data_IF_362204873817
#
_entry.id   IF_362204873817
#
_cell.length_a   1.000
_cell.length_b   1.000
_cell.length_c   1.000
_cell.angle_alpha   90.00
_cell.angle_beta   90.00
_cell.angle_gamma   90.00
#
_symmetry.space_group_name_H-M   'P 1'
#
loop_
_entity.id
_entity.type
_entity.pdbx_description
1 polymer ?
#
# COMPACT_ATOMS: atom_id res chain seq x y z
N UNK A 1 9.80 -18.55 18.50
CA UNK A 1 8.42 -17.35 17.77
C UNK A 1 9.46 -16.37 17.12
N UNK A 2 8.92 -16.25 15.46
CA UNK A 2 8.92 -15.60 14.93
C UNK A 2 8.15 -14.48 14.60
N UNK A 3 7.96 -13.28 15.48
CA UNK A 3 7.03 -12.30 14.85
C UNK A 3 7.70 -11.31 13.74
N UNK A 4 6.47 -11.68 12.80
CA UNK A 4 7.09 -10.82 11.10
C UNK A 4 6.63 -9.46 11.72
N UNK A 5 7.14 -8.50 11.94
CA UNK A 5 7.64 -7.20 11.99
C UNK A 5 7.19 -6.59 10.52
N UNK A 6 6.67 -5.78 10.54
CA UNK A 6 6.04 -5.22 9.35
C UNK A 6 7.53 -4.09 9.52
N UNK A 7 8.44 -3.87 8.85
CA UNK A 7 9.37 -3.23 9.31
C UNK A 7 9.32 -1.90 8.27
N UNK A 8 9.33 -1.15 9.33
CA UNK A 8 9.59 0.01 9.47
C UNK A 8 10.85 0.75 9.78
N UNK A 9 11.38 0.79 8.52
CA UNK A 9 12.62 1.38 7.93
C UNK A 9 13.26 1.76 6.74
N UNK A 10 13.59 2.79 5.93
CA UNK A 10 14.92 2.41 5.18
C UNK A 10 16.16 1.58 5.60
N UNK A 11 16.74 0.99 4.67
CA UNK A 11 18.27 0.77 5.73
C UNK A 11 18.65 1.54 6.56
N UNK A 12 19.21 1.44 7.59
CA UNK A 12 20.56 2.77 8.08
C UNK A 12 21.59 2.81 6.89
N UNK A 13 22.06 2.08 6.22
CA UNK A 13 22.94 2.30 5.20
C UNK A 13 22.54 3.54 3.71
N UNK A 14 21.38 3.02 3.46
CA UNK A 14 20.52 4.19 2.89
C UNK A 14 20.25 5.19 3.21
N UNK A 15 20.01 5.87 4.60
CA UNK A 15 20.40 7.11 5.59
C UNK A 15 21.56 7.70 5.72
N UNK A 16 22.26 6.78 5.84
CA UNK A 16 23.95 7.40 5.97
C UNK A 16 24.53 8.26 4.72
N UNK A 17 24.33 7.23 3.45
CA UNK A 17 24.58 7.18 1.91
C UNK A 17 24.15 8.98 1.96
N UNK A 18 22.08 9.23 1.97
CA UNK A 18 21.60 9.97 1.55
C UNK A 18 22.00 11.25 2.49
N UNK A 19 22.80 11.48 3.60
CA UNK A 19 23.40 12.64 4.54
C UNK A 19 24.54 12.72 3.86
N UNK A 20 25.69 12.03 3.32
CA UNK A 20 26.51 12.26 2.92
C UNK A 20 26.64 13.45 2.03
N UNK A 21 25.91 12.33 0.81
CA UNK A 21 25.42 13.43 -0.85
C UNK A 21 24.92 14.57 -0.32
N UNK A 22 23.88 15.20 0.86
CA UNK A 22 23.79 16.11 1.11
C UNK A 22 24.50 17.00 1.62
N UNK A 23 25.64 16.92 2.25
CA UNK A 23 26.49 17.50 2.49
C UNK A 23 27.43 17.72 1.88
N UNK A 24 28.46 16.90 0.85
CA UNK A 24 28.54 16.86 0.08
C UNK A 24 28.03 17.91 -1.16
N UNK A 25 26.77 18.08 -1.41
CA UNK A 25 26.04 19.04 -2.46
C UNK A 25 26.01 20.44 -1.54
N UNK A 26 25.71 20.23 -0.34
CA UNK A 26 26.35 21.64 0.56
C UNK A 26 27.60 22.42 0.57
N UNK A 27 28.41 21.46 0.23
CA UNK A 27 30.07 22.09 0.35
C UNK A 27 30.29 21.96 -1.40
N UNK A 28 29.79 22.04 -2.23
CA UNK A 28 29.83 22.39 -3.55
C UNK A 28 29.08 23.67 -3.96
N UNK A 29 27.96 24.20 -3.13
CA UNK A 29 27.43 25.30 -3.43
C UNK A 29 28.24 26.47 -2.36
N UNK A 30 28.27 26.04 -1.30
CA UNK A 30 29.35 27.25 -0.69
C UNK A 30 30.96 27.33 -1.38
N UNK A 31 31.33 26.30 -2.02
CA UNK A 31 32.56 26.86 -3.00
C UNK A 31 31.85 27.56 -3.96
N UNK A 32 30.66 27.82 -4.35
CA UNK A 32 30.52 28.69 -5.91
C UNK A 32 29.71 30.02 -4.78
N UNK A 33 29.52 30.15 -3.84
CA UNK A 33 29.63 31.44 -3.16
C UNK A 33 31.00 32.06 -3.00
N UNK A 34 31.81 31.19 -2.23
CA UNK A 34 33.33 31.70 -2.15
C UNK A 34 33.90 32.13 -3.77
N UNK A 35 33.37 31.41 -4.66
CA UNK A 35 33.69 32.10 -6.03
C UNK A 35 33.47 32.97 -6.39
N UNK A 36 31.73 33.24 -6.10
CA UNK A 36 31.29 34.90 -6.29
C UNK A 36 32.07 36.27 -5.22
N UNK A 37 32.60 35.18 -4.18
CA UNK A 37 33.34 36.20 -3.49
C UNK A 37 34.80 36.39 -3.23
N UNK A 38 35.14 36.21 -4.74
CA UNK A 38 36.69 35.63 -4.64
C UNK A 38 37.51 36.40 -4.69
N UNK A 39 36.70 38.18 -5.04
CA UNK A 39 37.96 39.24 -5.44
C UNK A 39 38.13 39.88 -3.79
N UNK A 40 36.83 39.48 -2.85
CA UNK A 40 36.65 40.21 -1.56
C UNK A 40 37.55 38.87 -0.82
N UNK A 41 37.97 37.55 -1.04
CA UNK A 41 38.16 36.74 0.04
C UNK A 41 39.88 36.35 -0.46
N UNK A 42 40.43 37.10 -1.71
CA UNK A 42 41.67 37.34 -2.52
C UNK A 42 42.36 35.93 -3.04
N UNK A 43 40.89 35.17 -3.55
CA UNK A 43 41.24 33.74 -4.10
C UNK A 43 41.44 33.63 -5.41
N UNK A 44 41.68 34.67 -6.41
CA UNK A 44 41.58 35.09 -7.26
C UNK A 44 42.80 33.73 -8.46
N UNK A 45 43.80 33.35 -7.61
CA UNK A 45 44.92 32.94 -8.05
C UNK A 45 44.29 31.05 -8.12
N UNK A 46 43.69 31.05 -7.20
CA UNK A 46 42.39 29.50 -6.90
C UNK A 46 41.28 29.31 -7.69
N UNK A 47 40.66 30.35 -8.58
CA UNK A 47 39.15 30.72 -8.99
C UNK A 47 38.53 29.78 -9.87
N UNK A 48 39.79 29.31 -10.65
CA UNK A 48 39.49 28.18 -12.02
C UNK A 48 39.24 26.50 -11.27
N UNK A 49 40.47 26.59 -10.15
CA UNK A 49 40.46 25.73 -9.41
C UNK A 49 38.76 25.32 -8.21
N UNK A 50 38.27 26.31 -7.91
CA UNK A 50 37.52 26.15 -7.00
C UNK A 50 36.13 25.70 -7.68
N UNK A 51 35.84 26.24 -8.89
CA UNK A 51 34.67 25.65 -9.52
C UNK A 51 35.05 24.56 -10.30
N UNK A 52 36.00 24.17 -10.38
CA UNK A 52 36.16 22.10 -10.73
C UNK A 52 36.09 21.76 -9.71
N UNK A 53 36.51 21.65 -8.13
CA UNK A 53 36.58 21.20 -6.97
C UNK A 53 34.73 21.29 -6.87
N UNK A 54 34.47 22.46 -6.91
CA UNK A 54 32.68 22.37 -6.49
C UNK A 54 31.45 21.38 -7.21
N UNK A 55 32.12 21.42 -9.26
CA UNK A 55 31.69 20.19 -9.82
C UNK A 55 32.15 19.09 -9.45
N UNK A 56 33.09 18.71 -9.07
CA UNK A 56 33.49 17.53 -8.53
C UNK A 56 32.80 16.82 -6.95
N UNK A 57 32.22 17.47 -6.19
CA UNK A 57 31.83 17.52 -4.89
C UNK A 57 30.59 17.32 -5.81
N UNK A 58 29.37 17.92 -6.62
CA UNK A 58 28.42 18.02 -6.93
C UNK A 58 28.17 16.58 -7.91
N UNK A 59 29.09 16.07 -8.43
CA UNK A 59 29.23 14.86 -9.29
C UNK A 59 29.35 13.70 -8.32
N UNK A 60 29.98 13.75 -7.38
CA UNK A 60 29.99 12.59 -6.39
C UNK A 60 28.65 12.57 -5.30
N UNK A 61 28.18 13.80 -4.85
CA UNK A 61 26.58 13.89 -3.88
C UNK A 61 25.84 12.95 -5.22
N UNK A 62 25.59 13.60 -6.53
CA UNK A 62 24.75 13.12 -7.49
C UNK A 62 25.42 11.20 -8.12
N UNK A 63 26.35 10.73 -7.78
CA UNK A 63 26.68 9.49 -7.84
C UNK A 63 26.82 8.56 -6.71
N UNK A 64 27.01 9.23 -5.52
CA UNK A 64 26.22 8.26 -4.28
C UNK A 64 24.63 8.41 -4.30
N UNK A 65 23.77 8.91 -5.10
CA UNK A 65 22.13 8.62 -5.01
C UNK A 65 21.88 7.73 -6.40
N UNK A 66 22.77 6.89 -7.03
CA UNK A 66 22.48 5.95 -7.98
C UNK A 66 21.65 4.99 -7.72
N UNK A 67 20.64 4.56 -8.06
CA UNK A 67 19.72 3.66 -7.83
C UNK A 67 20.32 1.53 -8.37
N UNK A 68 20.92 1.48 -7.20
CA UNK A 68 21.83 -0.07 -7.67
C UNK A 68 20.50 -0.95 -7.72
N UNK A 69 19.14 -0.97 -7.62
CA UNK A 69 18.31 -2.00 -7.39
C UNK A 69 17.93 -3.07 -8.24
N UNK A 70 18.50 -2.74 -9.65
CA UNK A 70 18.32 -3.28 -10.81
C UNK A 70 19.56 -3.01 -11.58
N UNK A 71 20.59 -4.02 -12.25
CA UNK A 71 21.40 -3.54 -13.38
C UNK A 71 21.20 -2.78 -14.58
N UNK A 72 20.09 -2.72 -15.02
CA UNK A 72 19.43 -2.17 -16.04
C UNK A 72 18.80 -0.55 -15.16
N UNK A 73 18.58 -0.40 -14.50
CA UNK A 73 18.37 0.80 -13.52
C UNK A 73 19.29 1.42 -13.54
N UNK A 74 20.58 0.80 -12.61
CA UNK A 74 21.78 1.27 -12.33
C UNK A 74 22.58 1.50 -13.69
N UNK A 75 22.54 1.14 -14.57
CA UNK A 75 23.29 1.84 -15.63
C UNK A 75 22.20 2.62 -16.38
N UNK A 76 21.12 2.71 -16.50
CA UNK A 76 20.21 4.27 -16.80
C UNK A 76 20.43 4.98 -15.61
N UNK A 77 20.65 4.81 -14.33
CA UNK A 77 20.79 5.80 -13.33
C UNK A 77 22.29 6.65 -13.57
N UNK A 78 23.05 5.90 -13.68
CA UNK A 78 24.12 6.35 -13.97
C UNK A 78 24.63 7.08 -15.30
N UNK A 79 23.76 6.98 -16.28
CA UNK A 79 23.62 7.78 -17.92
C UNK A 79 22.57 9.28 -16.74
N UNK A 80 21.77 8.90 -16.49
CA UNK A 80 20.51 10.37 -16.07
C UNK A 80 21.61 10.77 -15.10
N UNK A 81 22.36 10.48 -14.35
CA UNK A 81 23.25 11.22 -13.23
C UNK A 81 24.32 12.04 -14.05
N UNK A 82 25.39 11.29 -15.11
CA UNK A 82 25.94 11.96 -15.48
C UNK A 82 25.17 13.23 -16.44
N UNK A 83 24.10 13.25 -17.07
CA UNK A 83 23.55 13.86 -17.84
C UNK A 83 22.96 14.77 -16.71
N UNK A 84 22.92 14.72 -15.15
CA UNK A 84 22.57 16.32 -14.26
C UNK A 84 23.90 16.47 -14.04
N UNK A 85 24.96 16.18 -13.82
CA UNK A 85 26.44 16.71 -13.81
C UNK A 85 26.61 17.85 -14.99
N UNK A 86 26.26 17.41 -16.16
CA UNK A 86 26.71 17.64 -17.42
C UNK A 86 25.44 18.89 -17.53
N UNK A 87 24.34 19.23 -16.99
CA UNK A 87 23.16 20.26 -16.82
C UNK A 87 23.26 20.67 -15.56
N UNK A 88 24.12 20.91 -14.09
CA UNK A 88 24.61 21.44 -13.72
C UNK A 88 25.51 22.09 -13.81
N UNK A 89 26.48 21.75 -14.76
CA UNK A 89 27.89 22.67 -15.45
C UNK A 89 27.80 23.32 -16.15
N UNK A 90 26.39 23.48 -16.78
CA UNK A 90 26.17 24.24 -17.99
C UNK A 90 25.73 25.61 -17.53
N UNK A 91 24.66 25.36 -16.15
CA UNK A 91 23.82 26.47 -15.37
C UNK A 91 24.99 27.23 -14.88
N UNK A 92 26.02 26.63 -13.98
CA UNK A 92 27.07 26.85 -13.24
C UNK A 92 28.45 28.21 -14.59
N UNK A 93 28.37 27.18 -15.39
CA UNK A 93 29.28 28.05 -16.34
C UNK A 93 28.53 29.37 -17.19
N UNK A 94 27.30 29.10 -17.50
CA UNK A 94 26.52 29.99 -18.15
C UNK A 94 26.02 31.01 -17.08
N UNK A 95 26.00 30.71 -16.17
CA UNK A 95 25.25 32.11 -14.58
C UNK A 95 26.69 32.49 -14.49
N UNK A 96 27.93 32.27 -14.60
CA UNK A 96 29.04 32.60 -14.11
C UNK A 96 30.11 33.16 -14.89
N UNK A 97 29.84 33.07 -16.62
CA UNK A 97 30.09 33.49 -17.24
C UNK A 97 30.34 34.97 -17.60
N UNK A 98 28.50 35.16 -16.96
CA UNK A 98 28.73 36.84 -16.86
C UNK A 98 29.21 37.53 -15.55
N UNK A 99 29.46 36.89 -15.07
CA UNK A 99 30.54 37.27 -14.21
C UNK A 99 32.05 37.34 -13.74
N UNK A 100 32.88 37.59 -15.11
CA UNK A 100 34.22 37.05 -15.63
C UNK A 100 34.63 35.69 -15.13
N UNK A 101 34.27 34.25 -15.64
CA UNK A 101 34.46 32.92 -16.29
C UNK A 101 35.75 33.02 -17.19
N UNK A 102 36.55 32.03 -16.85
CA UNK A 102 37.79 31.95 -18.04
C UNK A 102 37.09 31.26 -19.41
N UNK A 103 37.29 31.77 -20.38
CA UNK A 103 37.17 31.03 -21.59
C UNK A 103 37.27 30.13 -21.74
N UNK A 104 37.80 29.35 -21.01
CA UNK A 104 38.10 27.32 -20.76
C UNK A 104 36.44 26.80 -20.68
N UNK A 105 35.65 27.55 -19.73
CA UNK A 105 34.68 27.08 -19.01
C UNK A 105 33.38 27.59 -20.26
N UNK A 106 33.36 28.93 -20.73
CA UNK A 106 32.66 29.39 -21.64
C UNK A 106 32.05 28.80 -22.65
N UNK A 107 33.32 27.99 -23.35
CA UNK A 107 33.32 27.52 -24.56
C UNK A 107 32.75 25.87 -24.77
N UNK A 108 32.81 25.43 -22.91
CA UNK A 108 32.04 23.75 -22.85
C UNK A 108 30.60 24.26 -22.21
N UNK A 109 30.13 25.35 -22.08
CA UNK A 109 28.39 25.56 -21.85
C UNK A 109 27.67 24.68 -23.07
N UNK A 110 27.76 25.05 -24.35
CA UNK A 110 26.71 24.68 -25.13
C UNK A 110 27.05 23.05 -25.49
N UNK A 111 28.53 22.45 -25.56
CA UNK A 111 28.84 21.07 -25.50
C UNK A 111 28.19 20.42 -24.34
N UNK A 112 28.31 20.76 -23.04
CA UNK A 112 27.50 20.25 -21.63
C UNK A 112 26.07 20.31 -21.72
N UNK A 113 25.45 21.74 -22.47
CA UNK A 113 24.07 21.35 -22.68
C UNK A 113 23.71 20.14 -23.13
N UNK A 114 24.22 19.86 -24.68
CA UNK A 114 23.70 19.18 -25.64
C UNK A 114 24.04 17.39 -24.92
N UNK A 115 25.14 17.62 -24.56
CA UNK A 115 25.53 16.12 -23.62
C UNK A 115 24.50 16.16 -22.48
N UNK A 116 23.57 16.84 -21.67
CA UNK A 116 22.89 16.83 -20.39
C UNK A 116 21.58 16.16 -21.49
N UNK A 117 21.01 16.82 -22.27
CA UNK A 117 19.91 16.78 -23.51
C UNK A 117 19.88 14.98 -23.85
N UNK A 118 21.22 14.74 -24.52
CA UNK A 118 20.97 13.40 -24.94
C UNK A 118 21.65 12.34 -24.04
N UNK A 119 22.23 12.00 -22.76
CA UNK A 119 21.80 11.63 -22.00
C UNK A 119 20.80 11.13 -21.37
N UNK A 120 20.24 12.49 -20.98
CA UNK A 120 18.55 12.42 -20.17
C UNK A 120 17.69 11.57 -21.26
N UNK A 121 17.90 11.73 -22.77
CA UNK A 121 17.04 11.01 -23.85
C UNK A 121 17.70 9.64 -23.19
N UNK A 122 18.83 9.60 -23.80
CA UNK A 122 19.40 8.17 -23.85
C UNK A 122 18.95 7.24 -22.28
N UNK A 123 18.96 8.08 -21.31
CA UNK A 123 18.61 6.84 -20.20
C UNK A 123 17.40 6.91 -20.50
N UNK A 124 16.53 7.91 -20.55
CA UNK A 124 14.59 7.68 -21.03
C UNK A 124 14.55 6.07 -21.77
N UNK A 125 15.27 5.94 -22.86
CA UNK A 125 14.73 5.05 -24.15
C UNK A 125 15.60 4.37 -23.51
N UNK A 126 16.36 4.23 -22.93
CA UNK A 126 17.09 2.63 -22.09
C UNK A 126 16.03 1.64 -21.30
N UNK A 127 15.45 3.06 -20.70
CA UNK A 127 14.24 2.10 -19.40
C UNK A 127 12.90 1.52 -20.12
N UNK A 128 12.86 2.62 -21.34
CA UNK A 128 11.54 2.43 -21.94
C UNK A 128 11.70 0.96 -23.22
N UNK A 129 12.65 0.80 -23.18
CA UNK A 129 13.31 -0.26 -24.45
C UNK A 129 13.88 -1.36 -23.40
N UNK A 130 14.16 -1.79 -22.14
CA UNK A 130 14.42 -2.86 -21.42
C UNK A 130 13.66 -3.52 -20.11
N UNK A 131 12.98 -2.40 -19.55
CA UNK A 131 11.60 -2.51 -19.04
C UNK A 131 10.89 -3.80 -19.36
N UNK A 132 10.90 -4.85 -19.31
CA UNK A 132 10.17 -5.69 -18.93
C UNK A 132 8.78 -5.62 -18.28
N UNK A 133 7.86 -5.72 -18.73
CA UNK A 133 6.25 -5.14 -18.19
C UNK A 133 6.30 -5.85 -16.64
N UNK A 134 6.28 -5.26 -15.11
CA UNK A 134 6.40 -6.11 -14.23
C UNK A 134 5.57 -7.27 -14.24
N UNK A 135 5.57 -8.40 -14.35
CA UNK A 135 4.57 -9.26 -14.61
C UNK A 135 4.37 -9.74 -13.26
N UNK A 136 3.45 -10.25 -12.22
CA UNK A 136 3.27 -10.82 -11.30
C UNK A 136 4.11 -12.48 -11.64
N UNK A 137 4.66 -12.92 -10.64
CA UNK A 137 5.46 -14.23 -10.65
C UNK A 137 5.53 -14.90 -9.55
N UNK A 138 4.91 -16.12 -9.57
CA UNK A 138 5.32 -16.86 -8.52
C UNK A 138 7.05 -17.64 -8.20
N UNK A 139 7.79 -17.50 -6.40
CA UNK A 139 8.92 -17.97 -6.60
C UNK A 139 8.76 -19.72 -7.13
N UNK A 140 10.07 -19.72 -7.40
CA UNK A 140 10.13 -21.28 -7.68
C UNK A 140 10.37 -22.07 -6.81
N UNK A 141 10.01 -21.65 -5.82
CA UNK A 141 10.19 -22.62 -4.53
C UNK A 141 9.14 -22.43 -3.66
N UNK A 142 8.90 -23.62 -2.92
CA UNK A 142 8.56 -23.40 -1.59
C UNK A 142 9.17 -23.03 -0.58
N UNK A 143 8.54 -22.58 0.15
CA UNK A 143 9.13 -22.54 1.90
C UNK A 143 8.11 -23.10 2.69
N UNK A 144 8.34 -23.52 4.25
CA UNK A 144 8.16 -23.87 4.84
C UNK A 144 8.45 -22.71 6.25
N UNK A 145 7.21 -22.38 6.49
CA UNK A 145 7.24 -21.33 7.47
C UNK A 145 6.32 -21.94 9.14
N UNK A 146 7.38 -21.51 10.11
CA UNK A 146 6.78 -21.49 11.28
C UNK A 146 5.24 -21.16 11.98
N UNK A 147 4.89 -21.41 13.12
CA UNK A 147 3.74 -20.67 13.22
C UNK A 147 3.71 -18.89 13.57
N UNK A 148 3.19 -18.72 12.69
CA UNK A 148 3.11 -16.87 13.01
C UNK A 148 2.08 -15.79 13.21
N UNK A 149 1.83 -15.07 13.60
CA UNK A 149 1.19 -13.99 13.25
C UNK A 149 1.51 -12.87 12.91
N UNK A 150 0.09 -12.62 11.68
CA UNK A 150 0.55 -10.57 11.13
C UNK A 150 -0.37 -9.89 12.00
N UNK A 151 -0.09 -9.49 13.10
CA UNK A 151 -0.69 -7.98 13.95
C UNK A 151 -1.05 -6.92 13.24
N UNK A 152 -2.37 -6.55 13.42
CA UNK A 152 -2.76 -4.85 13.42
C UNK A 152 -3.37 -4.82 14.57
N UNK A 153 -3.48 -3.06 15.14
CA UNK A 153 -4.43 -3.10 16.09
C UNK A 153 -5.60 -3.45 15.79
N UNK A 154 -6.32 -3.68 15.03
CA UNK A 154 -7.98 -4.48 15.10
C UNK A 154 -7.80 -5.63 14.44
N UNK A 155 -7.27 -6.04 13.94
CA UNK A 155 -7.20 -7.57 13.78
C UNK A 155 -5.71 -8.35 13.86
N UNK A 156 -5.94 -9.81 13.57
CA UNK A 156 -4.73 -10.81 13.89
C UNK A 156 -5.31 -11.61 12.56
N UNK A 157 -4.40 -11.97 11.91
CA UNK A 157 -4.45 -13.22 11.17
C UNK A 157 -3.34 -14.24 11.61
N UNK A 158 -3.33 -15.19 12.24
CA UNK A 158 -2.72 -16.16 12.36
C UNK A 158 -2.91 -17.80 11.71
N UNK A 159 -1.38 -18.26 11.95
CA UNK A 159 -1.66 -19.73 11.50
C UNK A 159 -0.53 -20.53 12.96
N UNK A 160 -1.20 -21.39 13.32
CA UNK A 160 -0.66 -22.28 14.13
C UNK A 160 0.28 -23.17 14.23
N UNK A 161 0.25 -23.80 12.61
CA UNK A 161 0.97 -24.57 12.20
C UNK A 161 2.37 -24.09 11.39
N UNK A 162 3.03 -25.02 10.98
CA UNK A 162 4.25 -24.82 10.05
C UNK A 162 3.45 -25.27 8.67
N UNK A 163 3.27 -23.70 8.08
CA UNK A 163 2.74 -23.48 6.89
C UNK A 163 3.85 -24.13 5.62
N UNK A 164 3.43 -24.18 4.67
CA UNK A 164 3.76 -24.16 3.39
C UNK A 164 3.92 -23.45 2.20
N UNK A 165 4.48 -22.35 1.89
CA UNK A 165 4.01 -21.22 0.94
C UNK A 165 5.18 -21.27 0.26
N UNK A 166 4.21 -20.56 -1.00
CA UNK A 166 4.46 -19.82 -2.14
C UNK A 166 4.69 -18.54 -2.38
N UNK A 167 5.74 -17.99 -2.29
CA UNK A 167 5.74 -16.06 -2.34
C UNK A 167 5.48 -15.73 -3.45
N UNK A 168 5.18 -14.42 -4.05
CA UNK A 168 4.53 -14.00 -5.12
C UNK A 168 5.38 -12.24 -5.13
N UNK A 169 5.87 -12.55 -6.07
CA UNK A 169 6.79 -11.46 -6.84
C UNK A 169 6.32 -10.57 -8.00
N UNK A 170 6.49 -9.21 -7.83
CA UNK A 170 6.62 -8.21 -9.21
C UNK A 170 7.75 -7.55 -9.04
N UNK A 171 8.34 -8.17 -10.29
CA UNK A 171 9.99 -7.91 -10.86
C UNK A 171 10.46 -8.39 -9.59
N UNK A 172 11.34 -7.91 -8.66
CA UNK A 172 12.27 -7.92 -7.38
C UNK A 172 11.53 -8.34 -6.37
N UNK A 173 10.52 -7.35 -6.11
CA UNK A 173 9.98 -7.26 -4.87
C UNK A 173 8.71 -8.43 -4.22
N UNK A 174 9.06 -8.85 -3.14
CA UNK A 174 7.96 -9.85 -2.05
C UNK A 174 6.94 -9.01 -2.07
N UNK A 175 5.54 -9.36 -2.52
CA UNK A 175 4.30 -8.46 -2.33
C UNK A 175 3.50 -9.29 -1.74
N UNK A 176 3.75 -10.49 -1.65
CA UNK A 176 2.43 -11.42 -0.90
C UNK A 176 3.04 -12.66 -0.79
N UNK A 177 2.04 -13.66 -0.60
CA UNK A 177 2.51 -15.75 -0.60
C UNK A 177 0.77 -16.02 -0.95
N UNK A 178 1.27 -17.19 -0.82
CA UNK A 178 0.32 -18.28 -0.91
C UNK A 178 0.20 -19.17 -0.40
N UNK A 179 -0.52 -19.33 1.10
CA UNK A 179 -0.66 -20.37 2.10
C UNK A 179 -1.28 -21.14 2.05
N UNK A 180 -0.84 -22.76 1.89
CA UNK A 180 -1.48 -23.82 1.57
C UNK A 180 -2.50 -24.17 2.76
N UNK A 181 -1.77 -23.78 4.06
CA UNK A 181 -2.54 -24.40 5.36
C UNK A 181 -4.17 -23.20 5.76
N UNK A 182 -4.47 -23.65 6.70
CA UNK A 182 -5.96 -22.78 6.93
C UNK A 182 -5.03 -21.82 8.23
N UNK A 183 -5.72 -20.68 8.12
CA UNK A 183 -5.48 -19.49 9.06
C UNK A 183 -6.74 -19.40 9.96
N UNK A 184 -6.28 -18.33 11.01
CA UNK A 184 -7.42 -17.74 11.77
C UNK A 184 -6.71 -16.22 11.52
N UNK A 185 -8.71 -15.79 11.53
CA UNK A 185 -8.22 -14.28 11.29
C UNK A 185 -9.26 -13.90 12.64
N UNK A 186 -8.95 -13.04 13.64
CA UNK A 186 -9.49 -12.97 14.97
C UNK A 186 -9.60 -10.80 14.14
N UNK A 187 -11.09 -10.00 14.63
CA UNK A 187 -11.54 -8.96 14.27
C UNK A 187 -12.43 -8.03 15.56
N UNK A 188 -11.60 -7.43 16.03
CA UNK A 188 -12.18 -6.48 17.82
C UNK A 188 -13.21 -5.51 17.36
N UNK A 189 -14.27 -5.76 17.79
CA UNK A 189 -15.73 -5.16 17.27
C UNK A 189 -16.58 -4.66 18.75
N UNK A 190 -17.08 -3.54 19.09
CA UNK A 190 -17.22 -3.38 20.15
C UNK A 190 -18.67 -4.06 20.35
N UNK A 191 -19.18 -4.97 19.19
CA UNK A 191 -20.00 -5.68 19.53
C UNK A 191 -19.77 -7.51 20.03
N UNK A 192 -18.75 -7.62 19.93
CA UNK A 192 -17.60 -8.89 20.24
C UNK A 192 -16.80 -9.10 19.12
N UNK A 193 -15.93 -10.06 19.59
CA UNK A 193 -14.69 -10.36 18.59
C UNK A 193 -14.94 -11.03 17.53
N UNK A 194 -14.99 -11.00 16.50
CA UNK A 194 -15.26 -11.61 15.08
C UNK A 194 -14.15 -12.63 15.31
N UNK A 195 -14.21 -14.00 14.40
CA UNK A 195 -13.50 -14.66 14.73
C UNK A 195 -13.47 -16.10 13.39
N UNK A 196 -12.83 -15.81 11.94
CA UNK A 196 -12.93 -16.23 11.27
C UNK A 196 -12.02 -17.53 10.65
N UNK A 197 -12.05 -18.76 10.39
CA UNK A 197 -11.15 -19.60 10.21
C UNK A 197 -11.36 -19.62 8.56
N UNK A 198 -9.95 -19.77 8.27
CA UNK A 198 -9.91 -19.47 6.72
C UNK A 198 -9.24 -20.82 6.04
N UNK A 199 -10.11 -21.51 4.66
CA UNK A 199 -9.32 -22.34 4.19
C UNK A 199 -7.97 -22.39 3.79
N UNK A 200 -7.31 -23.03 3.19
CA UNK A 200 -6.66 -22.85 2.08
C UNK A 200 -6.80 -23.82 0.98
N UNK A 201 -6.52 -23.55 -0.01
CA UNK A 201 -4.98 -22.61 -0.37
C UNK A 201 -5.75 -20.70 0.02
N UNK A 202 -5.06 -20.26 0.73
CA UNK A 202 -5.15 -18.80 0.77
C UNK A 202 -3.84 -17.74 0.19
N UNK A 203 -4.25 -16.97 -0.72
CA UNK A 203 -3.63 -15.71 -1.05
C UNK A 203 -3.68 -14.76 -0.38
N UNK A 204 -2.34 -14.42 0.14
CA UNK A 204 -2.38 -13.12 1.29
C UNK A 204 -1.25 -12.22 0.51
N UNK A 205 -1.81 -11.28 0.15
CA UNK A 205 -0.95 -9.85 -0.32
C UNK A 205 -0.90 -8.52 0.33
N UNK A 206 0.03 -7.97 0.36
CA UNK A 206 0.13 -6.75 0.93
C UNK A 206 1.62 -6.40 0.75
N UNK A 207 1.94 -5.40 0.13
CA UNK A 207 3.28 -4.69 0.20
C UNK A 207 4.78 -4.82 1.22
N UNK A 208 3.92 -4.39 2.02
CA UNK A 208 4.64 -4.61 3.65
C UNK A 208 5.33 -6.06 4.08
N UNK A 209 4.50 -7.28 3.57
CA UNK A 209 4.91 -8.61 3.71
C UNK A 209 6.31 -8.98 3.77
N UNK A 210 7.04 -9.35 4.49
CA UNK A 210 8.33 -9.85 4.69
C UNK A 210 8.29 -10.96 5.43
N UNK A 211 8.00 -11.93 4.34
CA UNK A 211 8.36 -13.53 4.88
C UNK A 211 9.54 -14.19 4.36
N UNK A 212 9.90 -14.60 5.96
CA UNK A 212 11.24 -15.44 5.95
C UNK A 212 11.20 -16.81 5.95
N UNK A 213 11.24 -17.96 5.47
CA UNK A 213 10.97 -19.29 5.98
C UNK A 213 11.96 -19.82 4.72
N UNK A 214 12.33 -21.67 5.72
CA UNK A 214 13.35 -22.57 4.90
C UNK A 214 12.65 -23.11 3.68
N UNK A 215 13.89 -22.92 2.41
CA UNK A 215 13.05 -23.68 1.06
C UNK A 215 13.09 -25.03 1.57
N UNK A 216 11.95 -25.42 0.86
CA UNK A 216 11.84 -27.00 1.36
C UNK A 216 11.80 -27.23 -0.38
N UNK A 217 12.08 -28.96 -0.85
CA UNK A 217 12.08 -29.85 -1.82
C UNK A 217 10.72 -30.36 -1.78
N UNK A 218 9.67 -29.15 -2.06
CA UNK A 218 8.34 -29.72 -2.36
C UNK A 218 8.14 -29.50 -3.93
N UNK A 219 6.34 -30.59 -4.28
CA UNK A 219 6.22 -30.66 -5.35
C UNK A 219 5.88 -29.49 -6.23
N UNK A 220 6.29 -29.83 -7.66
CA UNK A 220 5.55 -28.77 -8.74
C UNK A 220 4.23 -28.35 -8.79
N UNK A 221 3.04 -29.49 -7.96
CA UNK A 221 2.20 -29.13 -8.03
C UNK A 221 1.67 -28.11 -6.86
N UNK A 222 2.33 -27.82 -6.00
CA UNK A 222 2.12 -26.52 -4.78
C UNK A 222 2.42 -25.32 -5.93
N UNK A 223 2.88 -24.87 -6.72
CA UNK A 223 3.31 -24.23 -7.57
C UNK A 223 2.48 -23.90 -8.24
N UNK A 224 1.82 -24.76 -9.56
CA UNK A 224 0.86 -24.59 -9.89
C UNK A 224 -0.42 -24.32 -9.59
N UNK A 225 -1.32 -25.41 -7.89
CA UNK A 225 -2.28 -24.72 -7.52
C UNK A 225 -1.80 -23.26 -7.25
N UNK A 226 -0.63 -22.61 -6.29
CA UNK A 226 -0.86 -21.20 -6.05
C UNK A 226 -0.39 -20.32 -7.71
N UNK A 227 -0.09 -20.94 -8.79
CA UNK A 227 -0.47 -20.13 -10.43
C UNK A 227 -1.42 -19.70 -10.64
N UNK A 228 -2.92 -20.93 -10.56
CA UNK A 228 -4.04 -20.69 -10.89
C UNK A 228 -5.11 -19.96 -9.72
N UNK A 229 -4.67 -20.25 -8.64
CA UNK A 229 -5.39 -18.71 -7.67
C UNK A 229 -4.99 -17.80 -7.77
N UNK A 230 -3.36 -17.40 -8.23
CA UNK A 230 -3.09 -16.07 -9.04
C UNK A 230 -3.52 -15.59 -9.76
N UNK A 231 -3.74 -16.49 -11.07
CA UNK A 231 -4.40 -15.89 -12.29
C UNK A 231 -5.98 -15.50 -12.13
N UNK A 232 -6.46 -16.35 -11.22
CA UNK A 232 -7.41 -16.10 -10.50
C UNK A 232 -7.84 -14.86 -10.25
N UNK A 233 -7.06 -14.31 -8.61
CA UNK A 233 -7.00 -13.12 -8.89
C UNK A 233 -6.81 -11.94 -9.83
N UNK A 234 -5.49 -11.96 -11.11
CA UNK A 234 -5.44 -11.11 -12.00
C UNK A 234 -7.26 -11.01 -13.07
N UNK A 235 -7.77 -12.05 -12.44
CA UNK A 235 -8.94 -11.82 -13.54
C UNK A 235 -9.91 -11.91 -12.74
N UNK A 236 -10.31 -11.27 -11.84
CA UNK A 236 -11.36 -11.18 -10.96
C UNK A 236 -11.23 -9.98 -9.81
N UNK A 237 -9.87 -9.16 -9.74
CA UNK A 237 -9.40 -8.12 -9.44
C UNK A 237 -9.16 -6.99 -10.30
N UNK A 238 -9.73 -5.78 -10.46
CA UNK A 238 -9.14 -4.54 -11.34
C UNK A 238 -7.62 -4.51 -10.29
N UNK A 239 -6.54 -5.49 -10.11
CA UNK A 239 -5.25 -4.94 -9.94
C UNK A 239 -4.88 -4.43 -10.74
N UNK A 240 -4.44 -2.73 -10.20
CA UNK A 240 -4.35 -1.64 -11.28
C UNK A 240 -3.09 -1.57 -12.34
N UNK A 241 -3.61 -1.77 -13.22
CA UNK A 241 -2.31 -2.26 -14.11
C UNK A 241 -1.18 -0.64 -14.00
N UNK A 242 0.07 -0.91 -13.16
CA UNK A 242 1.22 0.15 -13.12
C UNK A 242 1.05 0.52 -13.90
N UNK A 243 0.54 2.29 -14.05
CA UNK A 243 0.77 3.35 -14.28
C UNK A 243 2.02 4.37 -14.60
N UNK A 244 2.74 4.16 -15.37
CA UNK A 244 3.67 4.87 -15.44
C UNK A 244 4.53 5.35 -16.51
N UNK A 245 4.59 6.26 -16.01
CA UNK A 245 4.86 7.57 -17.12
C UNK A 245 6.78 8.10 -16.66
N UNK A 246 7.54 8.40 -17.56
CA UNK A 246 8.85 8.84 -17.05
C UNK A 246 8.99 9.80 -18.52
N UNK A 247 9.51 10.86 -18.06
CA UNK A 247 9.37 12.25 -18.70
C UNK A 247 10.53 12.74 -18.22
N UNK A 248 12.02 13.61 -18.70
CA UNK A 248 12.78 14.18 -18.26
C UNK A 248 12.32 14.57 -16.95
N UNK A 249 11.17 15.18 -16.57
CA UNK A 249 11.07 16.38 -15.10
C UNK A 249 10.10 15.71 -14.35
N UNK A 250 9.54 14.66 -15.09
CA UNK A 250 8.74 14.26 -14.58
C UNK A 250 7.78 12.38 -14.49
N UNK A 251 8.37 11.85 -13.21
CA UNK A 251 7.64 10.41 -13.61
C UNK A 251 6.79 9.67 -12.34
N UNK A 252 6.07 9.62 -13.16
CA UNK A 252 4.59 9.41 -12.32
C UNK A 252 4.48 7.24 -12.22
N UNK A 253 4.12 7.17 -10.98
CA UNK A 253 3.85 5.66 -11.22
C UNK A 253 3.07 5.37 -9.94
N UNK A 254 1.37 5.36 -10.52
CA UNK A 254 0.52 4.56 -10.20
C UNK A 254 0.33 3.33 -9.86
N UNK A 255 0.47 2.65 -8.61
CA UNK A 255 0.08 1.47 -8.30
C UNK A 255 -1.16 1.11 -7.82
N UNK A 256 -1.77 0.03 -7.08
CA UNK A 256 -2.84 -0.31 -6.13
C UNK A 256 -2.35 -0.05 -5.06
N UNK A 257 -1.44 0.38 -4.57
CA UNK A 257 -1.40 0.80 -3.00
C UNK A 257 -0.92 2.71 -2.77
N UNK A 258 -0.55 3.24 -3.64
CA UNK A 258 -0.83 4.68 -4.14
C UNK A 258 0.14 4.88 -5.01
N UNK A 259 0.46 6.26 -5.36
CA UNK A 259 1.28 6.76 -6.46
C UNK A 259 2.31 7.70 -5.89
N UNK A 260 3.27 7.50 -6.79
CA UNK A 260 5.23 8.57 -6.66
C UNK A 260 4.69 9.23 -7.61
N UNK A 261 4.98 10.34 -7.74
CA UNK A 261 4.88 11.75 -8.50
C UNK A 261 6.15 12.30 -8.17
N UNK A 262 7.35 11.84 -8.81
CA UNK A 262 8.37 13.32 -9.05
C UNK A 262 8.08 14.09 -9.81
N UNK A 263 8.37 15.23 -10.26
CA UNK A 263 8.83 17.06 -10.78
C UNK A 263 9.97 17.07 -10.64
N UNK A 264 11.19 17.01 -11.11
CA UNK A 264 12.44 17.72 -10.74
C UNK A 264 13.00 16.97 -9.64
N UNK A 265 13.00 18.27 -8.62
CA UNK A 265 13.73 17.97 -6.94
C UNK A 265 12.42 17.48 -6.35
N UNK A 266 10.82 17.64 -6.70
CA UNK A 266 9.92 17.57 -5.84
C UNK A 266 9.40 15.93 -5.94
N UNK A 267 9.25 15.53 -5.01
CA UNK A 267 8.99 13.58 -4.57
C UNK A 267 7.87 13.85 -3.82
N UNK A 268 6.49 13.54 -4.59
CA UNK A 268 5.40 12.71 -3.59
C UNK A 268 4.85 11.75 -3.51
N UNK A 269 4.82 10.78 -2.39
CA UNK A 269 4.84 9.28 -2.56
C UNK A 269 3.78 9.07 -1.63
N UNK A 270 2.21 8.86 -2.14
CA UNK A 270 1.41 9.12 -1.58
C UNK A 270 0.88 7.69 -1.34
N UNK A 271 1.53 6.53 -0.52
CA UNK A 271 1.09 5.09 -0.40
C UNK A 271 0.52 4.50 0.85
N UNK A 272 -0.68 4.26 0.95
CA UNK A 272 -1.24 3.61 1.66
C UNK A 272 -0.90 4.08 3.72
N UNK A 273 -1.53 5.32 3.73
CA UNK A 273 -1.75 6.11 4.42
C UNK A 273 -0.21 7.08 4.79
N UNK A 274 0.74 6.90 3.69
CA UNK A 274 2.04 7.46 3.59
C UNK A 274 1.83 8.73 2.95
N UNK A 275 1.55 9.79 3.38
CA UNK A 275 1.71 11.17 2.16
C UNK A 275 3.00 11.76 2.70
N UNK A 276 4.15 11.44 1.76
CA UNK A 276 5.44 12.28 1.89
C UNK A 276 6.23 13.32 0.61
N UNK A 277 6.04 14.02 0.63
CA UNK A 277 6.19 15.48 0.08
C UNK A 277 7.94 15.75 0.37
N UNK A 278 9.15 15.35 -0.63
CA UNK A 278 10.14 15.81 -0.39
C UNK A 278 10.48 16.77 -1.65
N UNK A 279 10.88 18.00 -1.28
CA UNK A 279 11.54 18.99 -1.64
C UNK A 279 13.16 19.03 -1.80
N UNK A 280 13.76 18.19 -2.87
CA UNK A 280 15.03 18.52 -2.49
C UNK A 280 15.47 17.32 -1.43
N UNK A 281 16.92 17.99 -1.32
CA UNK A 281 17.44 17.40 0.43
C UNK A 281 16.85 18.56 1.48
N UNK A 282 16.27 19.10 1.51
CA UNK A 282 16.00 20.26 2.29
C UNK A 282 14.73 20.11 3.22
N UNK A 283 13.84 20.05 2.82
CA UNK A 283 12.22 19.97 3.06
C UNK A 283 11.26 18.40 2.70
N UNK A 284 11.29 18.00 4.26
CA UNK A 284 10.50 16.65 4.03
C UNK A 284 9.01 17.50 4.54
N UNK A 285 8.19 16.76 3.82
CA UNK A 285 6.85 17.25 4.75
C UNK A 285 6.12 16.10 5.02
N UNK A 286 6.12 15.00 5.90
CA UNK A 286 5.12 13.68 6.02
C UNK A 286 4.17 13.98 6.84
N UNK A 287 2.58 13.40 6.19
CA UNK A 287 1.95 13.23 7.29
C UNK A 287 1.88 12.03 7.52
N UNK A 288 2.31 11.55 8.46
CA UNK A 288 2.13 10.26 8.70
C UNK A 288 0.78 10.03 9.82
N UNK A 289 0.08 9.58 8.69
CA UNK A 289 -1.45 9.04 8.98
C UNK A 289 -0.94 7.21 9.10
N UNK A 290 -1.08 7.22 10.61
CA UNK A 290 -0.76 5.82 11.41
C UNK A 290 -0.92 4.82 10.15
N UNK A 291 0.64 4.61 9.85
CA UNK A 291 0.71 3.06 8.77
C UNK A 291 -0.70 2.22 8.16
N UNK A 292 -1.18 3.04 7.32
CA UNK A 292 -2.85 1.75 6.82
C UNK A 292 -2.03 -0.06 6.50
N UNK A 293 -2.42 -0.34 7.50
CA UNK A 293 -2.02 -1.74 7.24
C UNK A 293 -2.51 -2.61 6.32
N UNK A 294 -2.64 -2.17 5.18
CA UNK A 294 -4.00 -2.88 4.02
C UNK A 294 -3.33 -4.56 3.57
N UNK A 295 -4.17 -5.51 4.24
CA UNK A 295 -4.35 -6.66 3.59
C UNK A 295 -5.15 -6.94 3.41
N UNK A 296 -4.91 -7.86 1.98
CA UNK A 296 -5.99 -8.74 0.79
C UNK A 296 -5.50 -10.21 1.05
N UNK A 297 -6.52 -10.49 1.84
CA UNK A 297 -7.24 -12.14 1.11
C UNK A 297 -7.58 -13.08 0.30
N UNK A 298 -7.25 -13.63 -0.54
CA UNK A 298 -7.92 -14.03 -1.78
C UNK A 298 -8.51 -15.44 -1.97
N UNK A 299 -9.92 -16.40 -1.40
CA UNK A 299 -9.31 -17.89 -1.80
C UNK A 299 -10.80 -17.85 -3.09
N UNK A 300 -9.65 -18.50 -4.04
CA UNK A 300 -10.84 -19.68 -5.32
C UNK A 300 -11.56 -20.76 -4.81
N UNK A 301 -11.78 -21.43 -3.58
CA UNK A 301 -12.64 -22.64 -3.39
C UNK A 301 -13.00 -22.71 -1.76
N UNK A 302 -13.61 -22.07 -1.21
CA UNK A 302 -14.74 -21.21 -1.96
C UNK A 302 -14.62 -19.68 -2.67
N UNK A 303 -14.71 -18.94 -2.92
CA UNK A 303 -14.62 -17.80 -3.82
C UNK A 303 -14.88 -16.63 -2.96
N UNK A 304 -13.46 -16.10 -2.27
CA UNK A 304 -14.37 -15.05 -1.29
C UNK A 304 -12.74 -14.26 -1.55
N UNK A 305 -13.09 -12.85 -1.25
CA UNK A 305 -11.76 -11.75 -0.87
C UNK A 305 -12.23 -10.88 0.62
N UNK A 306 -10.93 -10.63 0.93
CA UNK A 306 -11.27 -10.35 2.59
C UNK A 306 -10.15 -8.89 2.37
N UNK A 307 -10.84 -7.50 2.48
CA UNK A 307 -9.50 -6.24 2.71
C UNK A 307 -9.86 -6.09 4.15
N UNK A 308 -8.52 -6.25 4.78
CA UNK A 308 -8.15 -5.60 6.06
C UNK A 308 -7.75 -4.49 6.30
N UNK A 309 -8.22 -3.44 6.43
CA UNK A 309 -7.12 -2.22 7.07
C UNK A 309 -7.37 -1.99 8.70
N UNK A 310 -6.86 -0.99 9.39
CA UNK A 310 -6.43 -1.04 10.89
C UNK A 310 -7.87 -0.77 11.35
N UNK A 311 -8.59 -0.06 10.67
CA UNK A 311 -9.76 -0.31 11.58
C UNK A 311 -11.39 -0.69 11.07
N UNK A 312 -10.91 -1.64 9.30
CA UNK A 312 -12.05 -1.83 8.90
C UNK A 312 -11.67 -3.23 8.06
N UNK A 313 -12.71 -4.20 7.91
CA UNK A 313 -12.53 -5.53 7.35
C UNK A 313 -13.85 -5.38 6.15
N UNK A 314 -13.32 -5.52 5.18
CA UNK A 314 -14.44 -5.61 4.20
C UNK A 314 -14.30 -6.72 3.54
N UNK A 315 -15.34 -8.08 3.97
CA UNK A 315 -15.41 -9.15 3.46
C UNK A 315 -16.47 -9.78 2.08
N UNK A 316 -16.10 -10.13 1.74
CA UNK A 316 -17.02 -10.34 -0.31
C UNK A 316 -17.39 -11.52 -0.75
N UNK A 317 -18.05 -12.27 -0.66
CA UNK A 317 -18.70 -13.35 -1.14
C UNK A 317 -19.87 -13.38 -2.49
N UNK A 318 -19.06 -13.74 -3.82
CA UNK A 318 -20.57 -13.41 -4.40
C UNK A 318 -20.84 -11.86 -5.22
N UNK A 319 -22.10 -11.94 -4.58
CA UNK A 319 -22.23 -10.37 -4.63
C UNK A 319 -22.73 -10.08 -2.61
N UNK A 320 -22.11 -10.95 -1.86
CA UNK A 320 -22.84 -10.31 -0.36
C UNK A 320 -21.47 -9.27 0.15
N UNK A 321 -21.96 -8.24 0.74
CA UNK A 321 -20.83 -7.63 1.57
C UNK A 321 -20.94 -7.66 2.72
N UNK A 322 -19.78 -7.94 3.68
CA UNK A 322 -19.74 -7.56 5.17
C UNK A 322 -18.72 -6.62 4.88
N UNK A 323 -19.24 -5.49 6.09
CA UNK A 323 -18.57 -4.45 6.07
C UNK A 323 -18.16 -3.82 7.81
N UNK A 324 -16.89 -3.94 8.41
CA UNK A 324 -17.37 -4.84 9.94
C UNK A 324 -15.97 -3.14 10.15
N UNK A 325 -16.58 -2.13 10.55
CA UNK A 325 -15.68 -1.65 11.88
C UNK A 325 -15.37 -2.06 13.17
N UNK A 326 -14.74 -1.08 13.92
CA UNK A 326 -14.86 -1.24 15.70
C UNK A 326 -16.12 -1.23 15.86
N UNK A 327 -17.04 -0.21 15.48
CA UNK A 327 -18.75 -0.08 16.08
C UNK A 327 -19.48 -0.20 15.08
N UNK A 328 -19.30 -0.83 14.34
CA UNK A 328 -20.35 -1.32 13.57
C UNK A 328 -20.08 -2.76 12.41
N UNK A 329 -21.40 -3.11 12.03
CA UNK A 329 -20.75 -3.97 11.10
C UNK A 329 -22.54 -3.53 9.91
N UNK A 330 -22.41 -4.02 8.61
CA UNK A 330 -23.16 -3.52 7.59
C UNK A 330 -22.97 -5.12 7.16
N UNK A 331 -24.11 -5.80 6.49
CA UNK A 331 -24.58 -6.48 5.45
C UNK A 331 -25.17 -6.36 4.18
N UNK A 332 -24.73 -6.09 3.47
CA UNK A 332 -25.59 -6.15 1.83
C UNK A 332 -25.26 -7.15 1.30
N UNK A 333 -27.02 -7.60 1.03
CA UNK A 333 -26.75 -8.90 0.08
C UNK A 333 -28.30 -8.33 -0.61
N UNK A 334 -28.37 -8.67 -2.39
CA UNK A 334 -29.63 -8.55 -3.24
C UNK A 334 -30.75 -7.54 -2.58
N UNK A 335 -30.57 -6.56 -2.30
CA UNK A 335 -31.41 -5.26 -1.93
C UNK A 335 -31.82 -5.79 -0.42
N UNK A 336 -31.18 -6.36 0.78
CA UNK A 336 -30.99 -6.56 2.46
C UNK A 336 -29.90 -5.34 1.99
N UNK A 337 -30.22 -4.69 3.18
CA UNK A 337 -29.15 -3.80 3.94
C UNK A 337 -29.69 -4.22 5.29
N UNK A 338 -28.59 -4.35 6.37
CA UNK A 338 -28.18 -4.90 7.88
C UNK A 338 -27.55 -3.82 8.25
N UNK A 339 -27.73 -2.54 9.05
CA UNK A 339 -26.66 -2.11 10.35
C UNK A 339 -26.58 -2.36 11.34
N UNK A 340 -25.51 -2.64 11.86
CA UNK A 340 -26.05 -2.76 13.08
C UNK A 340 -24.64 -2.12 14.28
N UNK A 341 -24.95 -1.13 15.48
CA UNK A 341 -24.01 -1.19 16.38
C UNK A 341 -24.54 -1.25 17.67
N UNK A 342 -23.75 -1.10 18.72
CA UNK A 342 -24.00 -1.31 19.78
C UNK A 342 -25.80 -0.92 20.61
N UNK A 343 -26.47 0.52 20.05
CA UNK A 343 -27.54 0.77 20.28
C UNK A 343 -28.22 0.99 19.24
N UNK A 344 -28.15 0.66 17.56
CA UNK A 344 -28.69 0.58 16.59
C UNK A 344 -28.77 -0.25 15.63
N UNK A 345 -30.43 -0.23 15.15
CA UNK A 345 -30.36 -1.62 13.98
C UNK A 345 -31.32 -0.72 13.16
N UNK A 346 -30.72 -1.31 11.94
CA UNK A 346 -30.86 -0.96 10.58
C UNK A 346 -31.24 -1.91 10.09
N UNK A 347 -32.44 -2.22 9.47
CA UNK A 347 -32.55 -3.38 8.81
C UNK A 347 -33.86 -3.04 7.39
N UNK A 348 -32.66 -3.36 6.06
CA UNK A 348 -33.86 -2.74 4.86
C UNK A 348 -33.52 -3.91 4.15
N UNK A 349 -34.96 -4.60 4.35
CA UNK A 349 -35.40 -5.46 2.87
C UNK A 349 -36.49 -4.73 1.67
N UNK A 350 -36.32 -5.95 0.95
CA UNK A 350 -37.10 -5.33 -0.14
C UNK A 350 -38.80 -4.79 -0.37
N UNK A 351 -39.33 -5.13 0.98
CA UNK A 351 -40.66 -5.14 1.22
C UNK A 351 -40.78 -4.42 2.81
N UNK A 352 -40.11 -4.19 3.22
CA UNK A 352 -40.01 -3.19 4.71
C UNK A 352 -38.68 -2.61 5.44
N UNK A 353 -38.69 -2.12 6.25
CA UNK A 353 -37.63 -1.39 6.82
C UNK A 353 -38.09 -1.14 8.67
N UNK A 354 -37.16 -2.04 8.91
CA UNK A 354 -36.91 -1.62 11.04
C UNK A 354 -35.84 -1.09 10.97
N UNK A 355 -35.77 0.23 11.96
CA UNK A 355 -34.97 1.02 12.65
C UNK A 355 -35.64 1.25 13.84
N UNK A 356 -34.40 0.34 14.63
CA UNK A 356 -33.90 0.53 16.06
C UNK A 356 -33.15 1.82 16.80
N UNK A 357 -33.46 2.46 17.49
CA UNK A 357 -32.40 3.32 17.88
C UNK A 357 -32.88 4.08 19.42
N UNK A 358 -31.76 3.36 20.46
CA UNK A 358 -31.94 3.72 21.68
C UNK A 358 -32.99 2.95 22.25
N UNK A 359 -33.97 3.70 22.13
CA UNK A 359 -35.40 3.26 22.92
C UNK A 359 -36.55 3.13 21.57
N UNK A 360 -36.20 3.80 20.18
CA UNK A 360 -37.29 3.96 19.83
C UNK A 360 -37.23 3.03 18.33
N UNK A 361 -38.55 2.17 18.25
CA UNK A 361 -38.54 1.48 17.10
C UNK A 361 -39.50 1.93 15.86
N UNK A 362 -38.70 1.98 14.68
CA UNK A 362 -39.83 2.28 13.64
C UNK A 362 -39.90 1.11 12.65
N UNK A 363 -41.07 0.62 12.56
CA UNK A 363 -41.03 -0.28 11.53
C UNK A 363 -42.00 0.36 9.91
N UNK A 364 -41.63 0.22 8.71
CA UNK A 364 -41.86 0.80 7.74
C UNK A 364 -42.51 -0.05 7.03
N UNK A 365 -43.23 -0.30 6.31
CA UNK A 365 -43.92 -1.43 5.53
C UNK A 365 -45.09 -0.76 3.94
N UNK A 366 -44.25 -0.75 2.96
CA UNK A 366 -45.01 -0.18 1.81
C UNK A 366 -44.94 1.53 1.93
N UNK A 367 -46.22 1.78 2.41
CA UNK A 367 -47.06 3.60 2.58
C UNK A 367 -46.92 3.80 4.10
N UNK A 368 -46.87 2.49 4.85
CA UNK A 368 -47.41 2.82 6.11
C UNK A 368 -46.18 2.80 7.21
N UNK A 369 -46.19 3.10 8.29
CA UNK A 369 -45.22 3.75 9.24
C UNK A 369 -45.55 3.61 10.66
N UNK A 370 -44.95 2.37 11.19
CA UNK A 370 -45.78 2.26 12.55
C UNK A 370 -44.37 2.90 13.90
N UNK A 371 -44.39 3.33 14.59
CA UNK A 371 -43.32 4.25 15.28
C UNK A 371 -43.92 3.59 17.13
N UNK A 372 -43.24 3.19 17.82
CA UNK A 372 -42.83 2.53 19.21
C UNK A 372 -42.05 2.94 20.13
N UNK A 373 -42.03 3.41 21.47
CA UNK A 373 -41.09 3.54 22.22
C UNK A 373 -41.14 2.76 23.43
N UNK A 374 -39.89 1.82 22.79
CA UNK A 374 -39.90 0.38 23.91
C UNK A 374 -38.38 -0.10 24.41
N UNK A 375 -37.68 0.26 25.76
CA UNK A 375 -36.26 -0.27 25.52
C UNK A 375 -36.07 -1.71 25.63
N UNK A 376 -37.08 -2.35 26.24
CA UNK A 376 -36.87 -3.52 26.15
C UNK A 376 -37.10 -4.56 24.94
N UNK A 377 -37.89 -4.29 24.45
CA UNK A 377 -38.05 -4.80 22.89
C UNK A 377 -37.28 -4.41 21.96
N UNK A 378 -36.87 -2.82 22.03
CA UNK A 378 -35.67 -2.42 21.30
C UNK A 378 -34.21 -3.07 21.60
N UNK A 379 -33.87 -3.62 22.75
CA UNK A 379 -32.22 -4.32 23.08
C UNK A 379 -32.92 -5.85 23.17
N UNK A 380 -33.88 -6.56 23.00
CA UNK A 380 -34.50 -8.08 22.54
C UNK A 380 -34.03 -8.16 21.07
N UNK A 381 -34.23 -7.02 20.21
CA UNK A 381 -34.33 -6.83 18.75
C UNK A 381 -33.04 -6.97 18.22
N UNK A 382 -32.44 -5.85 19.03
CA UNK A 382 -30.72 -5.76 18.66
C UNK A 382 -30.09 -7.10 19.35
N UNK A 383 -30.22 -7.51 20.25
CA UNK A 383 -29.64 -8.77 20.70
C UNK A 383 -30.44 -10.12 19.57
N UNK A 384 -31.31 -10.26 19.66
CA UNK A 384 -31.60 -11.14 18.89
C UNK A 384 -30.77 -10.97 17.20
N UNK A 385 -30.64 -9.90 16.44
CA UNK A 385 -30.05 -9.69 15.54
C UNK A 385 -28.61 -9.94 15.67
N UNK A 386 -28.16 -9.77 16.68
CA UNK A 386 -26.41 -9.45 17.00
C UNK A 386 -26.21 -11.35 17.06
N UNK A 387 -27.03 -11.86 18.01
CA UNK A 387 -26.63 -13.18 17.92
C UNK A 387 -26.44 -14.41 16.16
N UNK A 388 -27.62 -14.06 15.38
CA UNK A 388 -27.80 -14.65 14.29
C UNK A 388 -27.01 -13.75 13.10
N UNK A 389 -26.05 -12.75 13.34
CA UNK A 389 -25.22 -11.74 12.48
C UNK A 389 -24.06 -12.89 12.62
N UNK A 390 -24.02 -12.81 14.21
CA UNK A 390 -22.38 -13.24 14.82
C UNK A 390 -22.14 -15.17 14.45
N UNK A 391 -23.70 -15.67 14.66
CA UNK A 391 -23.77 -16.81 14.02
C UNK A 391 -23.33 -17.27 12.84
N UNK A 392 -24.08 -16.25 11.34
CA UNK A 392 -23.77 -16.24 10.38
C UNK A 392 -21.78 -15.88 10.13
N UNK A 393 -21.64 -14.94 10.46
CA UNK A 393 -20.44 -14.51 10.19
C UNK A 393 -19.19 -15.54 10.65
N UNK A 394 -19.34 -16.14 12.00
CA UNK A 394 -18.29 -17.36 12.53
C UNK A 394 -18.49 -18.61 12.26
N UNK A 395 -19.74 -18.85 11.66
CA UNK A 395 -19.91 -20.34 10.59
C UNK A 395 -19.55 -20.12 9.29
N UNK A 396 -18.67 -19.13 8.72
CA UNK A 396 -18.90 -18.83 7.28
C UNK A 396 -18.21 -19.82 6.53
N UNK A 397 -17.25 -20.55 7.11
CA UNK A 397 -16.64 -21.93 6.54
C UNK A 397 -17.43 -23.33 6.13
N UNK A 398 -18.83 -22.94 6.74
CA UNK A 398 -20.38 -23.88 6.23
C UNK A 398 -20.93 -23.51 5.28
N UNK A 399 -20.91 -22.08 5.66
CA UNK A 399 -22.34 -21.17 4.75
C UNK A 399 -21.75 -20.12 3.69
N UNK A 400 -21.91 -20.65 2.97
CA UNK A 400 -21.11 -20.71 1.36
C UNK A 400 -22.20 -19.20 0.57
N UNK A 401 -22.86 -18.60 1.70
CA UNK A 401 -23.40 -16.98 1.19
C UNK A 401 -24.17 -16.74 2.73
N UNK A 402 -24.74 -15.34 3.01
CA UNK A 402 -25.44 -15.11 3.95
C UNK A 402 -26.98 -15.31 3.21
N UNK A 403 -27.86 -15.45 4.53
CA UNK A 403 -29.24 -15.78 4.72
C UNK A 403 -29.27 -14.71 5.05
N UNK A 404 -30.48 -13.33 5.11
CA UNK A 404 -31.30 -12.57 5.25
C UNK A 404 -32.43 -12.93 6.46
N UNK A 405 -33.05 -13.98 5.37
CA UNK A 405 -34.07 -14.52 6.27
C UNK A 405 -34.03 -15.27 7.70
N UNK A 406 -32.82 -15.63 8.14
CA UNK A 406 -32.29 -16.24 9.44
C UNK A 406 -32.51 -15.14 10.50
N UNK A 407 -32.11 -13.86 9.97
CA UNK A 407 -32.15 -12.93 10.91
C UNK A 407 -33.68 -11.88 10.62
N UNK A 408 -33.95 -11.81 9.50
CA UNK A 408 -35.66 -11.65 9.76
C UNK A 408 -36.70 -12.40 10.61
N UNK A 409 -36.32 -13.59 11.11
CA UNK A 409 -37.16 -14.82 11.16
C UNK A 409 -36.60 -14.66 13.08
N UNK A 410 -35.64 -14.33 13.61
CA UNK A 410 -35.37 -14.36 14.54
C UNK A 410 -36.42 -12.80 15.36
N UNK A 411 -36.12 -11.69 14.39
CA UNK A 411 -36.84 -10.30 14.83
C UNK A 411 -37.64 -10.63 14.87
N UNK A 412 -38.81 -11.39 13.95
CA UNK A 412 -40.40 -11.64 13.94
C UNK A 412 -40.74 -12.51 15.35
N UNK A 413 -40.12 -13.38 15.62
CA UNK A 413 -40.04 -14.40 16.66
C UNK A 413 -39.92 -13.15 17.91
N UNK A 414 -39.22 -12.19 18.03
CA UNK A 414 -39.11 -11.21 19.04
C UNK A 414 -40.24 -9.98 19.09
N UNK A 415 -40.84 -10.18 18.09
CA UNK A 415 -41.77 -9.16 17.88
C UNK A 415 -43.35 -9.51 18.23
N UNK A 416 -43.58 -10.69 17.85
CA UNK A 416 -44.41 -11.59 17.86
C UNK A 416 -44.72 -12.12 19.10
N UNK A 417 -43.72 -11.91 20.30
CA UNK A 417 -43.57 -12.70 21.62
C UNK A 417 -43.91 -11.47 22.43
N UNK A 418 -43.93 -9.99 21.79
CA UNK A 418 -44.43 -9.09 22.35
C UNK A 418 -45.63 -8.79 22.13
N UNK A 419 -46.04 -8.98 21.01
CA UNK A 419 -47.66 -8.45 20.87
C UNK A 419 -48.55 -9.33 21.42
N UNK A 420 -48.18 -10.63 21.55
CA UNK A 420 -49.42 -11.39 22.79
C UNK A 420 -48.74 -11.16 23.94
N UNK A 421 -48.04 -9.93 24.63
CA UNK A 421 -48.14 -9.37 25.59
C UNK A 421 -48.64 -7.92 25.92
N UNK A 422 -49.33 -7.67 24.75
CA UNK A 422 -49.71 -5.98 24.12
C UNK A 422 -51.06 -6.31 24.14
#
# INVERSE_FOLDING_TARGET
>A
MSSIKLVKTPSLMKEIIRIISNVTFAISLLLLVAWLLRSLLSLENIANNLIIVSIGFYAISTLLTIETEDVILAISSIISKAGNIALFSTIVFFVFSFLGLSKLFTDLILPLFIAAIILKLASWSFIAMMRKRDKYRLDKHVKEIGPYAIDAKQWVLSSNEFSKVVLIRRGRRKIGFVNFNNMNLEFKNELGNIKLKLNAPLLVYSPFLRLNGKNVNDSTSFINEAQKLLNSLLSSMPLRRREYIKLPFISVESDEFGERVRVGPIYVTAELGREEVMIGPWIRISTESKHKSILYLFSANPKYSIKLSNDEMIFRINNDRFIINPSNIRVEYLGYDIEMSKNELNVQAPDFKLKVRDNRILFISGKRSYSLNNTKLAEDLISAAKIKLFEQINSFERILYFDPVYIITALKDVIEAYGEKL
#
